data_IF_201907847571
#
_entry.id   IF_201907847571
#
_cell.length_a   1.000
_cell.length_b   1.000
_cell.length_c   1.000
_cell.angle_alpha   90.00
_cell.angle_beta   90.00
_cell.angle_gamma   90.00
#
_symmetry.space_group_name_H-M   'P 1'
#
loop_
_entity.id
_entity.type
_entity.pdbx_description
1 polymer ?
#
# COMPACT_ATOMS: atom_id res chain seq x y z
N UNK A 1 -27.62 5.71 30.45
CA UNK A 1 -26.53 4.75 30.81
C UNK A 1 -25.84 4.23 29.65
N UNK A 2 -24.47 5.24 28.88
CA UNK A 2 -23.64 4.96 28.10
C UNK A 2 -22.35 4.08 28.44
N UNK A 3 -21.94 3.21 28.02
CA UNK A 3 -20.94 2.07 27.95
C UNK A 3 -20.14 3.20 27.09
N UNK A 4 -19.30 3.74 27.61
CA UNK A 4 -17.98 4.63 26.59
C UNK A 4 -17.00 2.57 26.93
N UNK A 5 -16.97 2.69 25.96
CA UNK A 5 -15.84 1.22 25.47
C UNK A 5 -14.84 2.22 25.54
N UNK A 6 -14.03 2.75 26.60
CA UNK A 6 -12.60 2.54 26.65
C UNK A 6 -11.87 0.99 26.49
N UNK A 7 -11.55 0.86 25.16
CA UNK A 7 -10.18 0.04 24.15
C UNK A 7 -9.02 0.13 24.82
N UNK A 8 -8.29 -0.22 25.81
CA UNK A 8 -7.71 -0.28 26.69
C UNK A 8 -6.11 -0.23 25.86
N UNK A 9 -4.96 0.76 26.31
CA UNK A 9 -3.63 0.94 25.55
C UNK A 9 -2.95 -0.33 26.02
N UNK A 10 -3.35 -1.53 25.29
CA UNK A 10 -2.60 -2.98 25.68
C UNK A 10 -1.18 -2.51 24.51
N UNK A 11 0.04 -2.50 24.39
CA UNK A 11 0.99 -2.67 23.19
C UNK A 11 0.93 -3.60 22.63
N UNK A 12 0.50 -4.79 22.78
CA UNK A 12 -0.05 -5.96 21.96
C UNK A 12 -0.96 -5.82 21.12
N UNK A 13 -1.73 -4.41 21.14
CA UNK A 13 -3.00 -4.12 19.95
C UNK A 13 -1.86 -3.17 18.79
N UNK A 14 -0.98 -2.70 19.18
CA UNK A 14 -0.17 -2.04 17.91
C UNK A 14 0.54 -3.50 17.03
N UNK A 15 0.89 -4.47 17.75
CA UNK A 15 1.49 -5.57 17.05
C UNK A 15 0.96 -6.69 16.23
N UNK A 16 -0.21 -6.59 16.92
CA UNK A 16 -1.44 -7.06 15.99
C UNK A 16 -1.86 -6.52 15.33
N UNK A 17 -1.93 -5.39 14.91
CA UNK A 17 -2.75 -4.27 13.50
C UNK A 17 -2.10 -4.94 12.17
N UNK A 18 -3.55 -4.79 11.48
CA UNK A 18 -3.42 -5.74 10.47
C UNK A 18 -2.60 -4.65 9.28
N UNK A 19 -2.24 -4.87 8.37
CA UNK A 19 -1.35 -4.11 7.38
C UNK A 19 -2.57 -3.44 6.63
N UNK A 20 -2.36 -2.21 5.80
CA UNK A 20 -2.90 -1.78 5.11
C UNK A 20 -4.78 -1.19 5.94
N UNK A 21 -4.76 -1.43 7.26
CA UNK A 21 -6.26 -0.97 7.87
C UNK A 21 -7.11 0.12 7.09
N UNK A 22 -6.04 0.98 7.31
CA UNK A 22 -6.69 2.30 6.90
C UNK A 22 -7.14 2.55 5.36
N UNK A 23 -6.04 2.04 4.43
CA UNK A 23 -6.41 2.01 3.26
C UNK A 23 -7.29 1.19 2.55
N UNK A 24 -7.52 0.01 3.80
CA UNK A 24 -8.88 -1.16 3.15
C UNK A 24 -9.87 -0.46 3.35
N UNK A 25 -9.85 -0.02 4.37
CA UNK A 25 -10.92 0.61 5.17
C UNK A 25 -11.42 1.68 4.40
N UNK A 26 -10.75 2.54 3.93
CA UNK A 26 -11.47 3.61 2.65
C UNK A 26 -11.52 2.88 1.77
N UNK A 27 -11.42 2.08 0.84
CA UNK A 27 -11.68 1.24 -0.48
C UNK A 27 -13.02 0.62 0.22
N UNK A 28 -13.45 0.16 1.24
CA UNK A 28 -14.80 -0.22 1.96
C UNK A 28 -15.55 0.48 1.45
N UNK A 29 -15.49 1.70 2.51
CA UNK A 29 -16.40 2.89 2.66
C UNK A 29 -17.10 3.33 1.06
N UNK A 30 -16.43 3.14 0.26
CA UNK A 30 -16.74 3.20 -1.36
C UNK A 30 -17.42 2.20 -1.92
N UNK A 31 -19.25 2.44 -1.93
CA UNK A 31 -19.82 1.23 -2.74
C UNK A 31 -19.28 0.15 -3.85
N UNK A 32 -19.34 -0.81 -3.66
CA UNK A 32 -18.93 -1.46 -4.86
C UNK A 32 -19.95 -1.34 -6.29
N UNK A 33 -19.59 -0.99 -7.77
CA UNK A 33 -20.05 -0.26 -9.14
C UNK A 33 -20.83 -1.84 -9.28
N UNK A 34 -21.98 -1.67 -9.19
CA UNK A 34 -23.20 -2.76 -10.03
C UNK A 34 -22.84 -3.15 -11.17
N UNK A 35 -22.98 -4.55 -11.40
CA UNK A 35 -22.49 -5.49 -12.61
C UNK A 35 -23.83 -6.21 -12.64
N UNK A 36 -24.17 -6.35 -14.16
CA UNK A 36 -24.96 -6.96 -14.63
C UNK A 36 -24.21 -8.42 -15.00
N UNK A 37 -25.55 -9.28 -15.47
CA UNK A 37 -24.94 -10.96 -15.28
C UNK A 37 -23.53 -10.88 -16.91
N UNK A 38 -24.06 -10.11 -17.66
CA UNK A 38 -23.27 -9.99 -18.75
C UNK A 38 -21.73 -9.11 -18.72
N UNK A 39 -21.91 -8.19 -17.67
CA UNK A 39 -20.64 -7.32 -17.36
C UNK A 39 -19.68 -8.72 -16.78
N UNK A 40 -20.43 -9.23 -15.82
CA UNK A 40 -19.76 -10.10 -15.06
C UNK A 40 -18.45 -10.93 -15.42
N UNK A 41 -19.76 -11.57 -16.76
CA UNK A 41 -19.21 -12.46 -18.05
C UNK A 41 -17.71 -12.26 -18.39
N UNK A 42 -17.98 -10.60 -18.90
CA UNK A 42 -16.76 -10.28 -19.22
C UNK A 42 -15.65 -9.45 -19.14
N UNK A 43 -15.56 -9.89 -17.16
CA UNK A 43 -15.03 -9.18 -16.38
C UNK A 43 -14.69 -7.70 -16.13
N UNK A 44 -16.23 -7.17 -16.06
CA UNK A 44 -16.28 -5.93 -15.46
C UNK A 44 -16.18 -5.67 -14.37
N UNK A 45 -15.24 -5.08 -13.72
CA UNK A 45 -14.24 -4.69 -12.01
C UNK A 45 -15.42 -4.09 -11.44
N UNK A 46 -15.69 -5.00 -9.66
CA UNK A 46 -16.83 -4.50 -8.90
C UNK A 46 -16.26 -3.21 -8.73
N UNK A 47 -14.72 -3.20 -8.73
CA UNK A 47 -14.17 -1.62 -8.03
C UNK A 47 -14.67 -0.50 -8.86
N UNK A 48 -15.12 0.54 -8.07
CA UNK A 48 -15.42 1.94 -8.39
C UNK A 48 -14.36 2.76 -8.48
N UNK A 49 -14.36 4.03 -9.80
CA UNK A 49 -13.44 5.05 -10.00
C UNK A 49 -12.64 5.70 -8.86
N UNK A 50 -13.58 6.06 -7.68
CA UNK A 50 -13.05 6.79 -6.53
C UNK A 50 -12.61 5.65 -5.52
N UNK A 51 -12.81 4.27 -5.27
CA UNK A 51 -12.15 3.19 -4.40
C UNK A 51 -10.49 3.05 -5.42
N UNK A 52 -10.19 2.88 -6.60
CA UNK A 52 -8.95 2.92 -7.39
C UNK A 52 -7.76 3.35 -6.26
N UNK A 53 -8.11 4.30 -5.43
CA UNK A 53 -6.48 4.95 -5.13
C UNK A 53 -5.94 4.30 -4.02
N UNK A 54 -7.81 4.23 -2.88
CA UNK A 54 -7.25 3.57 -1.70
C UNK A 54 -7.77 1.94 -2.35
N UNK A 55 -7.74 1.42 -2.92
CA UNK A 55 -7.52 -0.19 -3.41
C UNK A 55 -6.37 -0.28 -3.72
N UNK A 56 -5.18 0.11 -4.78
CA UNK A 56 -3.69 0.46 -4.80
C UNK A 56 -2.88 0.67 -3.93
N UNK A 57 -3.46 1.60 -3.12
CA UNK A 57 -2.85 1.83 -2.01
C UNK A 57 -2.57 0.60 -0.67
N UNK A 58 -4.02 -0.25 -0.37
CA UNK A 58 -3.95 -1.19 0.61
C UNK A 58 -2.95 -2.50 -0.43
N UNK A 59 -3.13 -2.60 -1.44
CA UNK A 59 -2.48 -3.89 -2.43
C UNK A 59 -0.77 -3.35 -2.19
N UNK A 60 -0.27 -2.00 -1.97
CA UNK A 60 0.99 -1.65 -1.81
C UNK A 60 1.29 -2.46 -0.68
N UNK A 61 1.00 -1.80 0.23
CA UNK A 61 1.24 -2.04 1.95
C UNK A 61 1.05 -3.42 2.28
N UNK A 62 0.13 -4.35 1.74
CA UNK A 62 -0.04 -5.63 1.87
C UNK A 62 1.19 -6.24 1.13
N UNK A 63 1.62 -6.20 -0.12
CA UNK A 63 2.70 -6.40 -0.43
C UNK A 63 4.07 -6.06 0.18
N UNK A 64 4.47 -4.99 0.66
CA UNK A 64 5.83 -4.73 1.56
C UNK A 64 5.52 -5.23 3.05
N UNK A 65 4.27 -5.50 3.46
CA UNK A 65 4.22 -6.49 5.06
C UNK A 65 4.65 -7.22 4.28
N UNK A 66 3.62 -8.13 3.61
CA UNK A 66 4.36 -9.59 3.50
C UNK A 66 5.58 -9.58 3.13
N UNK A 67 6.25 -9.39 2.48
CA UNK A 67 8.06 -8.89 2.84
C UNK A 67 8.50 -8.62 3.89
N UNK A 68 8.09 -7.82 5.04
CA UNK A 68 8.65 -7.28 6.15
C UNK A 68 8.38 -8.22 6.77
N UNK A 69 7.76 -9.42 6.65
CA UNK A 69 6.83 -10.68 7.70
C UNK A 69 7.64 -11.19 7.59
N UNK A 70 8.82 -11.78 7.05
CA UNK A 70 9.89 -12.57 6.51
C UNK A 70 10.69 -11.93 7.59
N UNK A 71 10.93 -11.30 7.88
CA UNK A 71 12.48 -10.81 8.86
C UNK A 71 12.26 -11.52 10.18
N UNK A 72 13.63 -11.81 10.60
CA UNK A 72 13.36 -12.51 12.26
C UNK A 72 13.33 -11.79 13.27
N UNK A 73 13.39 -12.37 14.48
CA UNK A 73 12.24 -11.92 15.63
C UNK A 73 13.45 -10.63 15.73
N UNK A 74 14.65 -10.29 15.66
CA UNK A 74 15.47 -9.12 15.82
C UNK A 74 14.69 -7.77 15.49
N UNK A 75 13.77 -7.84 14.25
CA UNK A 75 13.08 -7.33 14.07
C UNK A 75 11.65 -6.78 14.39
N UNK A 76 11.15 -5.65 15.16
CA UNK A 76 9.35 -5.63 15.08
C UNK A 76 9.36 -4.61 13.78
N UNK A 77 7.90 -5.14 13.79
CA UNK A 77 6.90 -4.22 12.60
C UNK A 77 6.01 -4.21 13.15
N UNK A 78 5.78 -2.63 12.98
CA UNK A 78 4.45 -1.97 13.37
C UNK A 78 3.44 -1.70 11.94
N UNK A 79 2.51 -1.47 11.93
CA UNK A 79 1.75 -1.42 10.66
C UNK A 79 0.05 -0.15 10.83
N UNK A 80 0.53 0.45 10.19
CA UNK A 80 -1.33 1.65 10.03
C UNK A 80 -0.58 2.65 11.53
N UNK A 81 0.06 2.91 11.56
CA UNK A 81 0.62 3.75 13.08
C UNK A 81 -0.30 5.23 12.51
N UNK A 82 -1.03 5.76 12.92
CA UNK A 82 -1.52 6.81 12.99
C UNK A 82 -0.86 8.23 13.63
N UNK A 83 -0.77 9.15 13.14
CA UNK A 83 -0.27 10.08 13.80
C UNK A 83 -1.43 11.14 14.27
N UNK A 84 -0.79 12.23 15.12
CA UNK A 84 -1.62 12.86 15.64
C UNK A 84 -2.67 14.06 14.28
N UNK A 85 -1.82 14.83 13.03
CA UNK A 85 -1.84 15.56 12.26
C UNK A 85 -2.79 14.55 10.90
N UNK A 86 -3.38 13.52 11.36
CA UNK A 86 -4.11 12.22 10.61
C UNK A 86 -3.65 11.68 9.71
N UNK A 87 -1.78 12.13 9.65
CA UNK A 87 -0.70 10.84 8.84
C UNK A 87 -1.15 9.80 9.44
N UNK A 88 -0.47 8.56 8.45
CA UNK A 88 -0.08 7.58 8.70
C UNK A 88 0.98 7.21 8.05
N UNK A 89 1.49 6.26 9.05
CA UNK A 89 2.65 5.51 8.74
C UNK A 89 2.28 4.27 8.17
N UNK A 90 2.73 3.76 7.46
CA UNK A 90 2.32 2.28 6.33
C UNK A 90 2.85 1.31 6.94
N UNK A 91 4.02 1.16 7.43
CA UNK A 91 5.20 0.23 8.33
C UNK A 91 6.07 1.25 8.70
N UNK A 92 5.75 0.63 10.12
CA UNK A 92 7.21 1.29 10.96
C UNK A 92 8.28 -0.22 11.30
N UNK A 93 9.69 -0.07 11.08
CA UNK A 93 10.69 -1.50 11.07
C UNK A 93 11.08 -0.92 12.05
N UNK A 94 11.72 -1.46 13.13
CA UNK A 94 12.71 -1.44 13.83
C UNK A 94 13.48 -2.76 14.41
N UNK A 95 14.54 -2.39 13.97
CA UNK A 95 15.96 -3.07 13.92
C UNK A 95 17.10 -2.97 14.35
N UNK A 96 18.10 -4.35 13.82
CA UNK A 96 19.78 -3.38 14.47
C UNK A 96 20.26 -2.70 13.47
N UNK A 97 19.52 -2.51 12.67
CA UNK A 97 19.99 -1.53 11.39
C UNK A 97 19.30 -0.27 11.37
N UNK A 98 18.24 -0.21 12.23
CA UNK A 98 17.76 1.30 12.71
C UNK A 98 16.07 1.38 12.68
N UNK A 99 16.04 2.82 13.10
CA UNK A 99 13.96 2.69 12.50
C UNK A 99 13.97 3.30 11.16
N UNK A 100 13.09 2.73 10.50
CA UNK A 100 12.40 2.92 8.99
C UNK A 100 10.66 3.10 9.28
N UNK A 101 10.83 4.42 8.61
CA UNK A 101 9.25 4.50 8.14
C UNK A 101 9.22 4.63 6.85
N UNK A 102 8.28 3.15 6.14
CA UNK A 102 8.80 2.45 5.27
C UNK A 102 6.89 3.36 4.22
N UNK A 103 6.79 3.69 3.17
CA UNK A 103 5.85 4.29 2.53
C UNK A 103 5.76 2.95 1.24
N UNK A 104 4.27 2.64 1.16
CA UNK A 104 4.21 2.03 -0.05
C UNK A 104 3.55 2.70 -1.29
N UNK A 105 4.01 2.08 -2.13
CA UNK A 105 3.36 3.00 -3.45
C UNK A 105 3.28 1.76 -4.96
N UNK A 106 2.14 2.07 -5.30
CA UNK A 106 1.41 0.94 -6.39
C UNK A 106 1.63 1.73 -7.76
N UNK A 107 2.37 2.16 -8.37
CA UNK A 107 2.58 3.08 -9.66
C UNK A 107 2.92 2.16 -10.69
N UNK A 108 2.16 0.70 -10.77
CA UNK A 108 2.48 -0.14 -11.80
C UNK A 108 2.14 0.33 -13.11
N UNK A 109 2.87 0.04 -14.08
CA UNK A 109 2.46 0.42 -15.75
C UNK A 109 3.24 1.56 -16.22
N UNK A 110 3.75 2.70 -14.88
CA UNK A 110 4.24 4.03 -14.73
C UNK A 110 5.61 3.92 -14.61
N UNK A 111 6.06 4.90 -15.63
CA UNK A 111 7.56 5.30 -15.68
C UNK A 111 7.86 6.16 -14.47
N UNK A 112 8.92 6.13 -13.47
CA UNK A 112 9.29 6.93 -12.49
C UNK A 112 10.51 7.03 -12.36
N UNK A 113 10.29 8.39 -12.63
CA UNK A 113 12.12 9.15 -12.06
C UNK A 113 11.82 9.71 -10.64
N UNK A 114 12.96 9.60 -9.95
CA UNK A 114 13.20 9.97 -8.70
C UNK A 114 14.34 11.45 -8.69
N UNK A 115 14.00 11.68 -8.38
CA UNK A 115 14.83 13.32 -7.90
C UNK A 115 14.91 13.09 -6.20
N UNK A 116 15.73 14.10 -5.39
CA UNK A 116 15.89 14.66 -4.18
C UNK A 116 15.19 14.52 -3.48
N UNK A 117 13.76 14.75 -3.72
CA UNK A 117 12.26 14.75 -2.90
C UNK A 117 11.36 14.95 -3.54
N UNK A 118 11.19 14.42 -4.58
CA UNK A 118 10.17 14.34 -5.80
C UNK A 118 10.63 12.61 -6.59
N UNK A 119 9.08 12.48 -7.16
CA UNK A 119 9.04 11.73 -7.50
C UNK A 119 8.22 12.29 -8.79
N UNK A 120 8.66 12.22 -10.26
CA UNK A 120 7.38 11.99 -11.37
C UNK A 120 7.14 10.77 -12.30
N UNK A 121 5.90 11.05 -12.05
CA UNK A 121 4.99 10.00 -12.95
C UNK A 121 4.74 9.87 -13.90
N UNK A 122 5.16 8.94 -15.32
CA UNK A 122 4.66 9.69 -16.62
C UNK A 122 5.14 11.41 -16.72
N UNK A 123 5.88 11.88 -16.35
CA UNK A 123 5.97 13.22 -16.29
C UNK A 123 5.45 13.98 -15.63
N UNK A 124 4.73 13.77 -14.31
CA UNK A 124 3.37 14.29 -13.45
C UNK A 124 4.32 14.75 -12.14
N UNK A 125 4.80 15.61 -11.74
CA UNK A 125 5.60 15.50 -10.27
C UNK A 125 4.72 15.24 -9.07
N UNK A 126 5.22 14.75 -8.29
CA UNK A 126 4.39 14.61 -7.54
C UNK A 126 5.00 14.77 -5.76
N UNK A 127 4.33 14.78 -4.94
CA UNK A 127 5.05 15.16 -3.28
C UNK A 127 5.66 13.85 -2.98
N UNK A 128 5.43 12.75 -2.83
CA UNK A 128 5.39 11.55 -2.17
C UNK A 128 6.45 11.59 -1.53
N UNK A 129 7.59 11.54 -1.77
CA UNK A 129 8.93 11.62 -1.28
C UNK A 129 8.55 13.25 0.14
N UNK A 130 8.14 14.20 -0.46
CA UNK A 130 8.39 15.36 0.53
C UNK A 130 7.57 14.69 1.65
N UNK A 131 6.39 13.56 1.46
CA UNK A 131 5.29 13.47 2.40
C UNK A 131 6.04 12.62 3.05
N UNK A 132 6.13 11.53 2.68
CA UNK A 132 7.63 10.44 3.53
C UNK A 132 8.13 10.73 4.62
N UNK A 133 9.13 11.34 3.73
CA UNK A 133 10.20 12.54 4.68
C UNK A 133 9.58 12.97 5.88
N UNK A 134 8.41 13.84 5.53
CA UNK A 134 8.05 14.50 6.88
C UNK A 134 7.21 13.91 8.12
N UNK A 135 6.45 12.60 7.20
CA UNK A 135 5.82 11.78 8.30
C UNK A 135 7.17 10.70 8.88
N UNK A 136 8.29 10.55 8.57
CA UNK A 136 9.27 9.99 9.04
C UNK A 136 10.18 11.33 10.35
N UNK A 137 10.16 12.38 9.94
CA UNK A 137 9.79 13.56 11.02
C UNK A 137 9.29 13.30 12.06
N UNK A 138 8.24 12.79 11.78
CA UNK A 138 7.40 13.17 12.41
C UNK A 138 7.21 11.71 13.31
N UNK A 139 7.66 10.67 13.26
CA UNK A 139 8.12 9.43 13.31
C UNK A 139 9.25 9.33 14.68
N UNK A 140 10.34 10.45 14.25
CA UNK A 140 11.04 10.37 14.60
C UNK A 140 11.27 11.32 16.10
N UNK A 141 10.35 12.61 15.94
CA UNK A 141 9.92 13.01 17.20
C UNK A 141 9.40 12.57 17.65
N UNK A 142 8.28 11.68 17.83
CA UNK A 142 7.28 10.89 18.92
C UNK A 142 8.03 9.79 19.47
N UNK A 143 9.17 9.29 18.23
CA UNK A 143 9.84 7.99 19.69
C UNK A 143 10.74 9.17 20.46
N UNK A 144 11.47 9.73 19.59
CA UNK A 144 12.48 10.68 20.65
C UNK A 144 12.03 11.06 22.22
N UNK A 145 10.87 11.59 21.81
CA UNK A 145 10.01 12.12 22.81
C UNK A 145 9.71 11.35 24.29
N UNK A 146 8.76 10.29 23.69
CA UNK A 146 8.98 9.27 25.27
C UNK A 146 9.76 8.02 25.25
N UNK A 147 10.68 8.63 24.31
CA UNK A 147 12.48 7.65 24.52
C UNK A 147 13.06 8.41 25.55
N UNK A 148 12.90 9.64 25.43
CA UNK A 148 14.16 10.68 26.08
C UNK A 148 15.40 10.41 25.98
N UNK A 149 15.41 10.18 24.33
CA UNK A 149 16.86 9.50 23.47
C UNK A 149 16.34 9.83 21.95
N UNK A 150 17.78 10.75 21.36
CA UNK A 150 16.97 10.69 19.95
C UNK A 150 17.11 9.43 19.00
N UNK A 151 16.07 9.35 18.89
CA UNK A 151 15.76 7.73 17.69
C UNK A 151 15.63 8.48 16.31
N UNK A 152 16.48 8.36 15.44
CA UNK A 152 16.34 8.62 13.72
C UNK A 152 15.39 7.21 13.46
N UNK A 153 15.35 7.79 12.59
CA UNK A 153 13.66 7.18 11.59
C UNK A 153 14.32 7.64 10.46
N UNK A 154 14.53 7.04 9.63
CA UNK A 154 15.35 6.76 7.80
C UNK A 154 14.14 6.49 7.40
N UNK A 155 13.64 7.89 6.20
CA UNK A 155 12.53 7.13 5.44
C UNK A 155 12.83 6.47 4.38
N UNK A 156 11.89 5.52 4.09
CA UNK A 156 11.75 4.67 2.93
C UNK A 156 10.51 4.69 2.35
N UNK A 157 10.58 4.63 0.80
CA UNK A 157 9.18 4.83 -0.07
C UNK A 157 9.62 3.61 -1.16
N UNK A 158 8.51 2.40 -0.89
CA UNK A 158 8.64 1.44 -1.76
C UNK A 158 7.89 1.32 -3.00
N UNK A 159 8.46 1.45 -4.38
CA UNK A 159 7.62 1.97 -5.45
C UNK A 159 7.86 0.51 -6.20
N UNK A 160 6.59 0.52 -7.01
CA UNK A 160 6.52 -0.76 -7.81
C UNK A 160 6.01 0.14 -8.70
N UNK A 161 6.81 0.12 -9.96
CA UNK A 161 6.86 1.03 -11.52
C UNK A 161 7.02 -0.34 -12.40
N UNK A 162 6.78 0.51 -13.59
CA UNK A 162 6.87 -0.23 -14.91
C UNK A 162 8.68 -0.14 -14.87
N UNK A 163 9.00 0.82 -14.80
CA UNK A 163 10.63 1.12 -14.69
C UNK A 163 11.06 2.53 -13.26
N UNK A 164 12.00 2.67 -12.84
CA UNK A 164 12.59 3.52 -11.89
C UNK A 164 13.82 3.90 -12.62
N UNK A 165 13.81 5.02 -12.40
CA UNK A 165 15.46 5.85 -12.85
C UNK A 165 15.46 6.53 -11.61
N UNK A 166 16.86 6.80 -11.04
CA UNK A 166 17.19 7.83 -10.16
C UNK A 166 18.00 8.61 -11.07
N UNK A 167 17.84 10.00 -10.85
CA UNK A 167 18.48 11.19 -11.45
C UNK A 167 19.57 11.70 -9.85
N UNK A 168 19.01 11.38 -9.01
CA UNK A 168 20.28 12.35 -8.09
C UNK A 168 20.89 10.76 -7.33
N UNK A 169 22.12 11.08 -7.09
CA UNK A 169 22.94 10.33 -6.65
C UNK A 169 22.84 10.01 -5.12
N UNK A 170 22.10 10.48 -4.21
CA UNK A 170 21.73 10.92 -3.06
C UNK A 170 20.96 11.29 -2.28
N UNK A 171 19.55 10.51 -2.82
CA UNK A 171 17.92 10.69 -2.43
C UNK A 171 17.81 11.17 -0.66
N UNK A 172 17.68 12.39 0.21
CA UNK A 172 17.03 12.45 1.83
C UNK A 172 16.47 10.97 1.70
N UNK A 173 15.49 10.80 0.88
CA UNK A 173 14.69 9.51 0.90
C UNK A 173 14.92 8.13 0.30
N UNK A 174 14.87 7.23 1.16
CA UNK A 174 15.49 6.09 0.27
C UNK A 174 14.30 5.71 -0.55
N UNK A 175 14.22 5.27 -1.96
CA UNK A 175 13.21 4.46 -2.65
C UNK A 175 13.81 2.99 -2.99
N UNK A 176 13.11 2.56 -3.22
CA UNK A 176 13.59 1.29 -3.19
C UNK A 176 12.01 0.06 -4.69
N UNK A 177 12.54 -0.59 -4.77
CA UNK A 177 11.62 -1.63 -5.56
C UNK A 177 11.38 -2.84 -4.35
N UNK A 178 9.83 -3.31 -4.42
CA UNK A 178 9.67 -4.45 -3.56
C UNK A 178 10.22 -5.52 -3.44
N UNK A 179 11.47 -6.14 -4.23
CA UNK A 179 12.36 -6.97 -4.82
C UNK A 179 13.22 -6.85 -4.20
N UNK A 180 13.94 -5.48 -3.83
CA UNK A 180 14.98 -5.23 -3.37
C UNK A 180 14.65 -4.47 -1.70
N UNK A 181 13.86 -4.51 -1.42
CA UNK A 181 13.22 -3.74 -0.25
C UNK A 181 14.01 -5.27 0.95
N UNK A 182 13.94 -6.25 1.25
CA UNK A 182 14.57 -6.98 1.68
C UNK A 182 16.31 -6.77 1.72
N UNK A 183 16.82 -6.96 0.71
CA UNK A 183 18.24 -6.95 0.41
C UNK A 183 18.72 -5.62 0.97
N UNK A 184 18.09 -4.49 0.73
CA UNK A 184 18.42 -2.86 1.18
C UNK A 184 18.22 -2.79 2.25
N UNK A 185 17.11 -2.90 3.61
CA UNK A 185 17.71 -3.56 4.84
C UNK A 185 18.52 -4.38 5.39
N UNK A 186 18.33 -5.33 4.76
CA UNK A 186 19.68 -5.83 5.93
C UNK A 186 21.30 -5.81 4.94
N UNK A 187 21.53 -5.11 4.13
CA UNK A 187 22.64 -4.28 3.82
C UNK A 187 23.15 -3.42 4.47
N UNK A 188 22.20 -2.52 4.82
CA UNK A 188 22.54 -1.25 6.22
C UNK A 188 23.38 -1.60 7.32
N UNK A 189 24.55 -1.22 7.22
CA UNK A 189 25.28 -0.77 8.83
C UNK A 189 24.44 -1.30 10.40
N UNK A 190 24.76 -2.44 11.07
CA UNK A 190 24.17 -2.46 11.86
C UNK A 190 24.47 -1.24 12.49
N UNK A 191 23.64 -0.16 12.95
CA UNK A 191 23.79 0.95 13.93
C UNK A 191 23.13 0.77 14.86
N UNK A 192 22.53 0.04 15.50
CA UNK A 192 21.60 -0.23 16.69
C UNK A 192 22.34 -1.72 17.52
N UNK A 193 22.72 -1.25 19.15
CA UNK A 193 22.79 -2.96 19.67
C UNK A 193 21.68 -3.16 20.13
N UNK A 194 21.85 -4.80 20.13
CA UNK A 194 20.44 -5.50 20.58
C UNK A 194 19.16 -5.29 21.63
N UNK A 195 19.90 -4.40 22.83
CA UNK A 195 19.52 -3.54 23.91
C UNK A 195 18.71 -2.43 23.15
N UNK A 196 19.21 -1.35 22.44
CA UNK A 196 18.68 -0.37 22.22
C UNK A 196 17.61 -0.74 20.94
N UNK A 197 18.04 -1.43 20.28
CA UNK A 197 16.85 -1.77 19.57
C UNK A 197 15.83 -2.72 20.09
N UNK A 198 15.75 -3.44 20.87
CA UNK A 198 14.67 -3.71 22.12
C UNK A 198 13.92 -2.51 22.77
N UNK A 199 14.83 -1.88 22.86
CA UNK A 199 14.11 -0.81 23.80
C UNK A 199 13.62 -0.02 22.98
N UNK A 200 13.87 0.57 21.62
CA UNK A 200 13.09 1.70 20.76
C UNK A 200 11.91 0.41 20.31
N UNK A 201 11.82 -1.06 20.07
CA UNK A 201 10.61 -1.66 19.93
C UNK A 201 9.51 -1.52 21.31
N UNK A 202 10.25 -1.57 22.08
CA UNK A 202 9.23 -1.57 23.58
C UNK A 202 8.27 0.10 23.23
N UNK A 203 9.09 1.09 23.28
CA UNK A 203 8.48 2.63 22.86
C UNK A 203 7.49 2.57 21.70
N UNK A 204 7.95 2.16 20.47
CA UNK A 204 7.31 2.16 19.15
C UNK A 204 5.76 1.23 19.77
N UNK A 205 5.64 0.49 20.03
CA UNK A 205 4.44 -0.54 20.29
C UNK A 205 4.01 0.21 21.85
N UNK A 206 4.66 1.08 22.50
CA UNK A 206 3.34 1.81 23.50
C UNK A 206 2.68 2.72 22.32
N UNK A 207 0.80 2.64 22.73
CA UNK A 207 -0.03 3.90 22.17
C UNK A 207 0.46 5.29 22.17
N UNK A 208 0.92 5.25 23.64
CA UNK A 208 0.86 6.59 24.02
C UNK A 208 2.72 7.40 23.05
N UNK A 209 3.30 6.92 22.37
CA UNK A 209 3.81 7.26 21.42
C UNK A 209 3.78 8.07 20.05
N UNK A 210 2.24 7.49 19.96
CA UNK A 210 1.55 8.00 18.87
C UNK A 210 0.55 8.45 18.98
N UNK A 211 0.11 8.97 20.37
CA UNK A 211 -1.31 9.35 21.39
C UNK A 211 -0.38 10.89 21.55
N UNK A 212 0.14 11.75 21.69
CA UNK A 212 0.77 12.29 22.40
C UNK A 212 0.33 14.15 22.22
N UNK A 213 -0.91 14.09 22.76
CA UNK A 213 -2.04 15.17 23.17
C UNK A 213 -3.39 15.66 22.30
N UNK A 214 -4.14 15.93 22.79
CA UNK A 214 -5.56 15.70 22.39
C UNK A 214 -6.00 16.33 21.14
N UNK A 215 -7.03 15.53 20.70
CA UNK A 215 -8.18 15.92 19.71
C UNK A 215 -9.40 16.60 19.89
N UNK A 216 -8.83 18.20 19.07
CA UNK A 216 -9.90 18.79 19.84
C UNK A 216 -10.88 18.24 19.05
N UNK A 217 -12.27 18.16 19.92
CA UNK A 217 -13.43 17.83 19.24
C UNK A 217 -14.11 18.26 18.16
N UNK A 218 -13.35 19.29 17.21
CA UNK A 218 -13.68 19.85 16.43
C UNK A 218 -13.74 19.84 14.55
N UNK A 219 -12.75 18.44 14.49
CA UNK A 219 -12.26 17.13 13.65
C UNK A 219 -13.75 16.46 13.07
N UNK A 220 -14.38 16.00 14.02
CA UNK A 220 -15.59 14.98 14.32
C UNK A 220 -16.86 15.89 13.44
N UNK A 221 -16.72 17.22 13.21
CA UNK A 221 -17.45 18.07 12.38
C UNK A 221 -17.74 17.95 10.89
N UNK A 222 -17.17 16.91 10.44
CA UNK A 222 -16.94 17.05 8.56
C UNK A 222 -16.59 15.74 8.34
N UNK A 223 -17.41 14.48 9.20
CA UNK A 223 -17.72 13.42 8.32
C UNK A 223 -18.77 13.03 8.19
N UNK A 224 -19.36 13.36 7.34
CA UNK A 224 -20.89 12.64 6.99
C UNK A 224 -21.40 11.71 7.51
N UNK A 225 -22.80 11.65 7.70
CA UNK A 225 -23.81 10.62 8.13
C UNK A 225 -24.11 9.87 6.56
N UNK A 226 -22.54 8.91 6.98
CA UNK A 226 -22.70 7.75 5.65
C UNK A 226 -22.82 6.61 6.55
N UNK A 227 -24.05 6.18 6.30
CA UNK A 227 -24.75 4.72 7.01
C UNK A 227 -23.77 3.64 6.08
N UNK A 228 -22.76 2.75 6.97
CA UNK A 228 -22.34 1.92 7.11
C UNK A 228 -22.77 0.66 5.90
N UNK A 229 -21.54 1.01 5.08
CA UNK A 229 -22.61 -0.80 3.62
C UNK A 229 -22.86 -2.23 4.73
N UNK A 230 -23.63 -1.92 3.96
CA UNK A 230 -24.72 -3.26 4.57
C UNK A 230 -23.38 -4.86 4.25
N UNK A 231 -22.51 -4.59 5.01
CA UNK A 231 -21.75 -6.03 5.35
C UNK A 231 -21.77 -6.71 6.69
N UNK A 232 -21.67 -7.90 6.59
CA UNK A 232 -22.03 -8.88 7.91
C UNK A 232 -21.04 -7.81 9.26
N UNK A 233 -21.75 -7.07 10.64
CA UNK A 233 -20.79 -6.72 11.20
C UNK A 233 -19.83 -7.22 11.86
N UNK A 234 -19.67 -9.02 11.77
CA UNK A 234 -18.79 -9.72 12.45
C UNK A 234 -17.32 -9.67 11.41
N UNK A 235 -17.10 -9.12 10.09
CA UNK A 235 -16.22 -9.33 9.11
C UNK A 235 -14.96 -8.59 9.46
N UNK A 236 -13.86 -8.91 9.81
CA UNK A 236 -12.70 -8.24 9.93
C UNK A 236 -12.39 -7.12 8.86
N UNK A 237 -12.06 -6.01 8.66
CA UNK A 237 -11.90 -5.12 7.23
C UNK A 237 -11.01 -5.71 6.41
N UNK A 238 -10.07 -6.52 6.63
CA UNK A 238 -8.90 -7.22 5.97
C UNK A 238 -9.56 -8.57 5.00
N UNK A 239 -10.49 -9.47 5.43
CA UNK A 239 -11.24 -10.45 5.13
C UNK A 239 -12.16 -9.62 4.23
N UNK A 240 -13.07 -8.85 4.37
CA UNK A 240 -13.74 -8.03 3.24
C UNK A 240 -12.74 -7.30 2.27
N UNK A 241 -11.79 -6.46 2.54
CA UNK A 241 -11.10 -6.44 1.65
C UNK A 241 -10.35 -7.62 0.68
N UNK A 242 -9.78 -8.62 1.15
CA UNK A 242 -9.36 -9.67 0.59
C UNK A 242 -10.64 -10.20 -0.23
N UNK A 243 -11.88 -10.45 -0.42
CA UNK A 243 -13.00 -10.85 -0.99
C UNK A 243 -13.04 -9.93 -2.10
N UNK A 244 -13.24 -9.04 -2.03
CA UNK A 244 -13.13 -7.58 -3.22
C UNK A 244 -11.82 -7.73 -3.96
N UNK A 245 -10.52 -7.81 -3.16
CA UNK A 245 -9.66 -8.04 -4.41
C UNK A 245 -9.44 -9.38 -5.18
N UNK A 246 -9.93 -10.27 -4.49
CA UNK A 246 -9.99 -11.69 -5.12
C UNK A 246 -11.22 -11.59 -6.28
N UNK A 247 -12.57 -10.57 -6.27
CA UNK A 247 -13.34 -10.75 -7.37
C UNK A 247 -12.94 -9.59 -8.71
N UNK A 248 -12.30 -8.38 -8.08
CA UNK A 248 -11.32 -7.44 -8.81
C UNK A 248 -10.04 -8.25 -10.10
N UNK A 249 -8.91 -9.58 -8.94
CA UNK A 249 -8.22 -10.46 -9.68
C UNK A 249 -9.22 -11.31 -10.58
N UNK A 250 -10.36 -11.86 -10.34
CA UNK A 250 -11.10 -13.14 -11.30
C UNK A 250 -11.80 -12.03 -12.24
N UNK A 251 -12.22 -10.43 -12.29
CA UNK A 251 -12.53 -9.24 -13.55
C UNK A 251 -11.43 -9.36 -14.27
N UNK A 252 -10.67 -8.69 -13.88
CA UNK A 252 -8.85 -8.67 -14.36
C UNK A 252 -8.96 -10.11 -15.38
N UNK A 253 -8.60 -11.43 -15.10
CA UNK A 253 -8.41 -12.77 -15.41
C UNK A 253 -9.62 -12.73 -16.93
N UNK A 254 -10.73 -12.76 -16.26
CA UNK A 254 -11.60 -12.84 -17.30
C UNK A 254 -11.41 -11.56 -18.69
N UNK A 255 -11.34 -10.48 -18.14
CA UNK A 255 -10.78 -9.37 -19.20
C UNK A 255 -9.96 -9.98 -19.93
N UNK A 256 -8.67 -10.44 -19.58
CA UNK A 256 -7.44 -11.35 -20.15
C UNK A 256 -7.87 -12.07 -21.12
N UNK A 257 -8.60 -12.88 -20.79
CA UNK A 257 -9.62 -14.33 -21.56
C UNK A 257 -9.90 -13.65 -22.94
N UNK A 258 -11.34 -13.25 -22.33
CA UNK A 258 -11.81 -12.41 -23.76
C UNK A 258 -11.20 -11.57 -24.73
N UNK A 259 -10.17 -10.99 -24.01
CA UNK A 259 -9.14 -10.24 -25.05
C UNK A 259 -8.28 -11.25 -25.96
N UNK A 260 -7.77 -12.30 -25.46
CA UNK A 260 -6.76 -13.30 -25.96
C UNK A 260 -7.63 -14.10 -27.15
N UNK A 261 -8.82 -14.49 -26.83
CA UNK A 261 -9.95 -14.85 -27.33
C UNK A 261 -10.34 -14.30 -28.73
N UNK A 262 -10.95 -13.04 -28.67
CA UNK A 262 -11.09 -11.70 -29.86
C UNK A 262 -9.97 -11.96 -30.71
N UNK A 263 -8.73 -12.07 -29.64
CA UNK A 263 -7.33 -11.36 -30.64
C UNK A 263 -6.98 -12.82 -31.68
N UNK A 264 -7.39 -13.80 -31.15
CA UNK A 264 -7.30 -15.46 -31.67
C UNK A 264 -8.34 -15.83 -32.52
N UNK A 265 -9.59 -15.06 -32.85
CA UNK A 265 -10.51 -15.48 -33.32
C UNK A 265 -10.19 -14.10 -34.54
N UNK A 266 -9.94 -13.04 -34.44
CA UNK A 266 -9.09 -12.08 -35.28
C UNK A 266 -7.92 -12.37 -36.60
N UNK A 267 -7.05 -13.45 -35.29
CA UNK A 267 -5.88 -13.74 -36.26
C UNK A 267 -6.17 -15.43 -37.25
N UNK A 268 -7.35 -16.03 -36.70
CA UNK A 268 -7.40 -16.99 -37.46
C UNK A 268 -8.44 -16.43 -38.70
N UNK A 269 -9.17 -15.41 -38.48
CA UNK A 269 -10.07 -14.83 -40.02
C UNK A 269 -9.06 -14.82 -41.07
N UNK A 270 -8.39 -13.87 -40.65
CA UNK A 270 -7.27 -13.06 -41.30
C UNK A 270 -6.17 -14.83 -42.27
N UNK A 271 -6.16 -15.45 -41.50
CA UNK A 271 -5.48 -16.51 -41.97
C UNK A 271 -6.13 -17.35 -43.10
N UNK A 272 -8.00 -17.71 -42.90
CA UNK A 272 -8.41 -18.00 -43.62
C UNK A 272 -8.85 -17.15 -44.66
N UNK A 273 -8.89 -15.67 -44.96
CA UNK A 273 -9.01 -15.02 -46.14
C UNK A 273 -7.73 -14.90 -46.40
N UNK A 274 -6.35 -14.91 -45.94
CA UNK A 274 -4.86 -14.73 -47.09
C UNK A 274 -5.16 -16.25 -47.72
N UNK A 275 -5.23 -17.98 -47.31
CA UNK A 275 -5.65 -18.80 -47.93
C UNK A 275 -6.53 -18.98 -48.68
N UNK A 276 -7.39 -18.56 -48.63
CA UNK A 276 -8.92 -18.08 -49.79
C UNK A 276 -7.94 -17.41 -50.62
N UNK A 277 -7.42 -15.99 -50.49
CA UNK A 277 -6.44 -15.20 -51.66
C UNK A 277 -5.53 -15.87 -52.03
N UNK A 278 -5.32 -16.88 -51.74
CA UNK A 278 -3.74 -17.86 -52.76
C UNK A 278 -4.16 -18.72 -53.15
N UNK A 279 -5.50 -19.17 -52.92
CA UNK A 279 -6.31 -20.59 -53.97
C UNK A 279 -6.48 -19.73 -54.92
N UNK A 280 -7.12 -18.47 -54.79
CA UNK A 280 -7.21 -18.09 -56.30
C UNK A 280 -6.72 -18.04 -57.23
N UNK A 281 -5.50 -17.05 -56.83
CA UNK A 281 -4.24 -16.60 -57.81
C UNK A 281 -3.48 -17.95 -58.16
N UNK A 282 -3.65 -19.15 -57.85
CA UNK A 282 -3.16 -20.27 -58.43
C UNK A 282 -3.99 -21.00 -59.25
N UNK A 283 -5.41 -20.68 -59.09
CA UNK A 283 -6.33 -21.31 -60.04
C UNK A 283 -6.49 -20.24 -61.34
N UNK A 284 -5.62 -18.77 -61.21
CA UNK A 284 -5.74 -18.08 -62.46
C UNK A 284 -4.01 -17.87 -63.26
N UNK A 285 -3.38 -18.92 -62.57
CA UNK A 285 -2.32 -18.99 -63.62
C UNK A 285 -1.97 -20.64 -64.18
#
# INVERSE_FOLDING_TARGET
MAQVVTRAADGSALRTRIPAFDASTACLAVPTRERGRVGRMFGASPLHPDAVASFRKAIAEHRVAAILGRFGADWTMLHSLRLLDGSVIDHLAVGPRGVYAITSLDLRGVRVRVDDLSVSADGDRTDHLRDAHYVAELAARHLSDLAGVAVPVIPVVVIRAKELRFISESPIVAVVAPIELSRWLLTRHRRLSSRVSAYFSLVAEDPQTWLAAPVSKEAVSKETTSEMPSGDPTEEPSDAFRALRQQVDAAARRRRVWKSALLGTAAAAALIAVALGHATLVAFS
#
